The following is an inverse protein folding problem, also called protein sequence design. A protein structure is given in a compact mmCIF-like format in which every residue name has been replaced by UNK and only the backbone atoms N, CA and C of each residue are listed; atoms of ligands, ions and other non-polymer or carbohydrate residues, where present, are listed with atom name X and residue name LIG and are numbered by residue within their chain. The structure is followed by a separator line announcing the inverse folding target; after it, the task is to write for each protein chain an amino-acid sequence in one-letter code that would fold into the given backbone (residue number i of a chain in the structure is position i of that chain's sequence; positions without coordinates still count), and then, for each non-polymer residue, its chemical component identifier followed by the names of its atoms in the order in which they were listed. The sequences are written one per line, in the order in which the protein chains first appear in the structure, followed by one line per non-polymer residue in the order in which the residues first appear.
data_IF_059669412326
#
_entry.id   IF_059669412326
#
_cell.length_a   1.000
_cell.length_b   1.000
_cell.length_c   1.000
_cell.angle_alpha   90.00
_cell.angle_beta   90.00
_cell.angle_gamma   90.00
#
_symmetry.space_group_name_H-M   'P 1'
#
loop_
_entity.id
_entity.type
_entity.pdbx_description
1 polymer ?
#
# COMPACT_ATOMS: atom_id res chain seq x y z
N UNK A 1 -15.60 -11.89 -17.35
CA UNK A 1 -14.79 -10.78 -17.27
C UNK A 1 -16.24 -9.60 -17.35
N UNK A 2 -16.15 -8.13 -16.43
CA UNK A 2 -16.92 -7.35 -16.87
C UNK A 2 -16.35 -6.42 -17.50
N UNK A 3 -17.26 -6.37 -18.73
CA UNK A 3 -16.66 -5.08 -19.58
C UNK A 3 -16.53 -3.51 -19.30
N UNK A 4 -16.89 -3.65 -18.40
CA UNK A 4 -17.37 -2.03 -17.65
C UNK A 4 -15.98 -1.27 -17.37
N UNK A 5 -14.96 -1.76 -17.30
CA UNK A 5 -13.94 -1.03 -16.75
C UNK A 5 -13.08 -0.64 -18.11
N UNK A 6 -12.42 0.77 -18.22
CA UNK A 6 -11.08 0.93 -18.82
C UNK A 6 -9.60 1.23 -18.50
N UNK A 7 -8.83 1.39 -19.42
CA UNK A 7 -7.90 1.25 -18.42
C UNK A 7 -7.29 2.27 -17.49
N UNK A 8 -7.20 2.05 -16.27
CA UNK A 8 -6.06 3.93 -15.37
C UNK A 8 -4.79 3.38 -14.93
N UNK A 9 -4.15 4.61 -14.73
CA UNK A 9 -2.57 4.69 -14.66
C UNK A 9 -2.29 3.85 -13.47
N UNK A 10 -1.91 2.85 -13.67
CA UNK A 10 -1.16 2.33 -12.60
C UNK A 10 -1.51 0.42 -12.58
N UNK A 11 -2.13 0.27 -13.55
CA UNK A 11 -2.79 -1.15 -13.47
C UNK A 11 -1.87 -2.26 -14.00
N UNK A 12 -1.18 -1.67 -14.83
CA UNK A 12 0.30 -2.38 -15.67
C UNK A 12 1.03 -2.42 -14.58
N UNK A 13 1.38 -1.84 -13.46
CA UNK A 13 2.16 -2.02 -12.10
C UNK A 13 1.36 -3.34 -11.49
N UNK A 14 0.42 -3.33 -11.13
CA UNK A 14 -0.55 -4.68 -10.51
C UNK A 14 -0.61 -5.55 -10.90
N UNK A 15 -0.63 -5.87 -12.51
CA UNK A 15 -0.58 -6.31 -13.77
C UNK A 15 0.35 -7.62 -13.49
N UNK A 16 1.57 -6.96 -13.52
CA UNK A 16 3.19 -7.10 -13.86
C UNK A 16 3.21 -8.78 -12.89
N UNK A 17 3.29 -8.42 -11.58
CA UNK A 17 3.07 -9.42 -10.35
C UNK A 17 2.32 -11.13 -11.00
N UNK A 18 1.01 -10.74 -11.67
CA UNK A 18 0.31 -11.81 -12.12
C UNK A 18 0.64 -12.72 -13.17
N UNK A 19 1.81 -11.52 -14.34
CA UNK A 19 1.85 -12.25 -15.71
C UNK A 19 3.41 -12.78 -14.99
N UNK A 20 4.19 -12.18 -13.68
CA UNK A 20 5.59 -12.97 -13.65
C UNK A 20 5.38 -14.40 -13.41
N UNK A 21 3.93 -14.28 -12.29
CA UNK A 21 3.82 -15.78 -11.52
C UNK A 21 2.78 -16.95 -12.43
N UNK A 22 2.39 -16.36 -13.49
CA UNK A 22 1.02 -17.33 -14.07
C UNK A 22 1.48 -16.98 -15.56
N UNK A 23 0.87 -17.90 -16.23
CA UNK A 23 0.69 -17.53 -18.36
C UNK A 23 -0.18 -16.98 -18.62
N UNK A 24 -0.03 -16.44 -19.89
CA UNK A 24 -0.87 -14.78 -20.18
C UNK A 24 -2.03 -15.38 -19.82
N UNK A 25 -3.01 -15.92 -20.36
CA UNK A 25 -4.29 -16.74 -19.92
C UNK A 25 -4.92 -16.53 -18.30
N UNK A 26 -3.88 -17.14 -17.33
CA UNK A 26 -4.80 -17.44 -16.31
C UNK A 26 -4.20 -15.86 -15.80
N UNK A 27 -3.30 -15.39 -15.72
CA UNK A 27 -2.71 -13.85 -15.16
C UNK A 27 -3.70 -12.86 -15.53
N UNK A 28 -4.69 -13.16 -16.58
CA UNK A 28 -5.22 -12.09 -17.29
C UNK A 28 -6.97 -12.39 -16.56
N UNK A 29 -7.14 -13.67 -16.11
CA UNK A 29 -8.38 -14.24 -15.69
C UNK A 29 -8.02 -13.88 -13.82
N UNK A 30 -7.06 -13.96 -13.58
CA UNK A 30 -6.55 -13.56 -11.85
C UNK A 30 -6.18 -12.12 -11.88
N UNK A 31 -5.80 -11.53 -12.23
CA UNK A 31 -5.71 -9.77 -12.68
C UNK A 31 -6.92 -9.31 -12.67
N UNK A 32 -7.61 -10.02 -13.43
CA UNK A 32 -9.20 -8.93 -13.65
C UNK A 32 -10.43 -9.80 -12.58
N UNK A 33 -10.10 -10.74 -12.08
CA UNK A 33 -10.96 -11.07 -10.72
C UNK A 33 -10.27 -10.23 -9.79
N UNK A 34 -9.24 -10.31 -9.72
CA UNK A 34 -8.42 -9.33 -8.35
C UNK A 34 -8.74 -7.96 -8.40
N UNK A 35 -9.09 -7.20 -9.29
CA UNK A 35 -9.24 -5.83 -9.80
C UNK A 35 -10.71 -5.42 -9.89
N UNK A 36 -11.83 -6.41 -10.05
CA UNK A 36 -13.31 -6.77 -10.13
C UNK A 36 -13.69 -6.99 -8.38
N UNK A 37 -13.12 -8.10 -7.93
CA UNK A 37 -13.59 -7.97 -6.97
C UNK A 37 -12.95 -7.88 -5.60
N UNK A 38 -11.90 -7.14 -5.73
CA UNK A 38 -10.80 -7.50 -4.15
C UNK A 38 -10.36 -5.84 -4.26
N UNK A 39 -10.42 -5.10 -5.05
CA UNK A 39 -9.94 -4.08 -5.42
C UNK A 39 -10.28 -2.65 -5.99
N UNK A 40 -12.35 -2.95 -6.20
CA UNK A 40 -12.83 -2.09 -7.59
C UNK A 40 -12.55 -1.02 -7.39
N UNK A 41 -12.22 0.00 -6.51
CA UNK A 41 -12.26 1.31 -6.12
C UNK A 41 -10.88 1.83 -6.21
N UNK A 42 -9.71 0.75 -6.67
CA UNK A 42 -8.37 1.53 -7.20
C UNK A 42 -8.53 1.71 -8.64
N UNK A 43 -9.30 0.69 -9.22
CA UNK A 43 -9.49 0.71 -10.62
C UNK A 43 -10.88 1.53 -11.42
N UNK A 44 -11.14 2.82 -10.79
CA UNK A 44 -12.29 3.56 -10.70
C UNK A 44 -11.21 5.12 -11.62
N UNK A 45 -11.87 5.45 -12.32
CA UNK A 45 -11.43 6.53 -13.32
C UNK A 45 -10.74 7.44 -12.18
N UNK A 46 -11.13 7.68 -10.90
CA UNK A 46 -10.32 8.64 -9.86
C UNK A 46 -9.92 8.35 -8.94
N UNK A 47 -9.67 6.89 -9.14
CA UNK A 47 -8.91 6.10 -7.87
C UNK A 47 -9.00 6.46 -6.66
N UNK A 48 -10.53 6.94 -6.66
CA UNK A 48 -10.71 6.73 -5.20
C UNK A 48 -10.84 6.14 -3.65
N UNK A 49 -10.49 4.78 -3.85
CA UNK A 49 -9.77 3.51 -3.15
C UNK A 49 -8.23 4.13 -3.05
N UNK A 50 -7.76 4.34 -3.38
CA UNK A 50 -6.08 4.66 -3.51
C UNK A 50 -5.90 5.95 -2.99
N UNK A 51 -6.77 7.05 -3.00
CA UNK A 51 -6.95 7.97 -2.39
C UNK A 51 -7.62 8.00 -0.86
N UNK A 52 -8.41 7.12 -0.47
CA UNK A 52 -8.52 6.94 0.40
C UNK A 52 -7.76 6.22 1.21
N UNK A 53 -7.08 5.11 0.43
CA UNK A 53 -5.98 4.73 1.23
C UNK A 53 -4.86 5.42 1.78
N UNK A 54 -4.55 6.34 1.30
CA UNK A 54 -3.62 7.47 1.45
C UNK A 54 -3.88 7.84 2.87
N UNK A 55 -5.04 8.58 3.16
CA UNK A 55 -5.56 9.56 3.70
C UNK A 55 -5.76 8.38 4.93
N UNK A 56 -6.24 7.41 5.36
CA UNK A 56 -6.01 6.49 6.18
C UNK A 56 -4.64 6.15 6.78
N UNK A 57 -3.92 5.91 5.70
CA UNK A 57 -2.40 5.95 6.34
C UNK A 57 -1.75 7.26 6.73
N UNK A 58 -2.07 8.42 6.75
CA UNK A 58 -1.88 9.32 7.56
C UNK A 58 -2.26 9.34 8.98
N UNK A 59 -3.58 9.03 8.81
CA UNK A 59 -4.25 8.83 10.34
C UNK A 59 -4.30 7.65 10.88
N UNK A 60 -3.46 6.91 10.61
CA UNK A 60 -3.02 5.47 11.55
C UNK A 60 -1.35 5.68 11.74
N UNK A 61 -0.84 6.93 11.33
CA UNK A 61 0.41 7.13 11.01
C UNK A 61 0.22 7.81 12.43
N UNK A 62 -0.54 9.33 12.14
CA UNK A 62 -0.60 10.01 13.50
C UNK A 62 -1.14 9.24 14.40
N UNK A 63 -1.70 7.95 14.71
CA UNK A 63 -2.36 6.97 16.04
C UNK A 63 -1.05 6.27 16.41
N UNK A 64 0.29 6.08 15.30
CA UNK A 64 1.07 5.05 15.69
C UNK A 64 2.44 5.50 15.78
N UNK A 65 2.71 6.36 15.35
CA UNK A 65 4.00 7.54 15.94
C UNK A 65 3.73 8.78 15.63
N UNK A 66 2.89 9.89 16.24
CA UNK A 66 2.38 10.72 16.12
C UNK A 66 3.93 12.10 16.10
N UNK A 67 4.97 11.56 16.61
CA UNK A 67 6.40 11.90 16.31
C UNK A 67 6.64 12.27 14.95
N UNK A 68 6.93 11.00 14.07
CA UNK A 68 6.98 11.12 12.92
C UNK A 68 6.31 11.63 11.74
N UNK A 69 4.80 11.43 12.33
CA UNK A 69 3.68 12.05 11.26
C UNK A 69 3.94 13.35 11.81
N UNK A 70 3.97 14.25 12.18
CA UNK A 70 4.11 15.86 13.36
C UNK A 70 5.07 16.10 12.65
N UNK A 71 6.57 15.34 12.37
CA UNK A 71 7.70 15.65 11.33
C UNK A 71 7.59 16.07 10.13
N UNK A 72 7.00 14.65 9.12
CA UNK A 72 6.61 15.09 7.65
C UNK A 72 5.09 15.82 7.42
N UNK A 73 4.40 16.07 8.58
CA UNK A 73 3.64 17.31 8.61
C UNK A 73 3.94 18.85 8.02
N UNK A 74 4.87 18.82 9.54
CA UNK A 74 5.81 20.29 9.31
C UNK A 74 6.83 20.26 7.74
N UNK A 75 7.23 19.31 7.13
CA UNK A 75 7.59 19.46 5.63
C UNK A 75 6.14 19.17 4.61
N UNK A 76 4.91 19.41 5.38
CA UNK A 76 4.42 19.69 3.72
C UNK A 76 4.05 18.37 3.11
N UNK A 77 4.51 16.67 4.04
CA UNK A 77 4.67 15.68 3.38
C UNK A 77 3.17 15.43 3.65
N UNK A 78 2.32 15.33 3.11
CA UNK A 78 0.94 14.24 3.65
C UNK A 78 1.48 12.77 2.51
N UNK A 79 0.63 11.65 3.37
CA UNK A 79 0.93 10.49 2.14
C UNK A 79 0.41 10.48 0.84
N UNK A 80 -0.48 11.53 0.63
CA UNK A 80 -0.68 11.65 -0.75
C UNK A 80 0.28 11.64 -1.70
N UNK A 81 1.45 12.34 -0.80
CA UNK A 81 2.56 13.12 -1.89
C UNK A 81 3.94 11.51 -2.01
N UNK A 82 3.81 10.87 -0.47
CA UNK A 82 5.25 10.23 -0.70
C UNK A 82 4.91 8.68 -1.15
N UNK A 83 3.23 8.30 -0.43
CA UNK A 83 2.89 6.61 -0.54
C UNK A 83 1.74 6.63 -1.62
N UNK A 84 1.46 7.60 -2.58
CA UNK A 84 0.18 6.91 -3.43
C UNK A 84 0.72 5.82 -4.36
N UNK A 85 1.86 6.35 -4.68
CA UNK A 85 2.45 5.23 -5.66
C UNK A 85 2.28 3.76 -4.75
N UNK A 86 2.89 3.48 -3.79
CA UNK A 86 3.18 2.44 -2.99
C UNK A 86 1.50 1.93 -2.22
N UNK A 87 1.08 3.13 -1.98
CA UNK A 87 -1.05 2.86 -2.36
C UNK A 87 -1.56 1.86 -3.61
N UNK A 88 -1.15 2.73 -4.82
CA UNK A 88 -2.35 2.34 -5.91
C UNK A 88 -1.43 1.02 -6.12
N UNK A 89 -0.48 0.55 -6.10
CA UNK A 89 0.28 -0.48 -6.93
C UNK A 89 0.16 -1.86 -5.69
N UNK A 90 -0.41 -1.77 -4.45
CA UNK A 90 -0.01 -3.05 -3.62
C UNK A 90 1.32 -2.95 -3.53
N UNK A 91 2.40 -2.03 -2.95
CA UNK A 91 3.46 -2.30 -2.95
C UNK A 91 4.55 -2.33 -3.98
N UNK A 92 4.02 -2.79 -5.04
CA UNK A 92 4.10 -3.87 -6.49
C UNK A 92 4.94 -2.68 -7.26
N UNK A 93 5.76 -1.35 -7.13
CA UNK A 93 6.48 -0.03 -7.38
C UNK A 93 7.73 -0.40 -6.41
N UNK A 94 8.13 -0.74 -5.69
CA UNK A 94 8.93 -1.33 -4.47
C UNK A 94 10.07 -2.69 -5.08
N UNK A 95 11.03 -2.32 -5.32
CA UNK A 95 12.02 -3.86 -5.32
C UNK A 95 12.02 -4.44 -4.09
N UNK A 96 12.63 -5.75 -3.94
CA UNK A 96 12.86 -6.62 -5.12
C UNK A 96 11.40 -7.57 -5.33
N UNK A 97 11.50 -8.10 -6.54
CA UNK A 97 9.81 -8.46 -6.60
C UNK A 97 9.93 -10.22 -5.79
N UNK A 98 10.78 -10.62 -5.80
CA UNK A 98 10.75 -11.56 -5.10
C UNK A 98 10.10 -11.47 -3.22
N UNK A 99 10.50 -10.34 -2.83
CA UNK A 99 9.66 -10.27 -1.63
C UNK A 99 8.62 -9.63 -1.31
N UNK A 100 7.74 -8.83 -2.40
CA UNK A 100 6.77 -8.68 -3.57
C UNK A 100 5.97 -9.48 -2.96
N UNK A 101 6.33 -10.88 -3.67
CA UNK A 101 5.36 -11.70 -3.88
C UNK A 101 4.85 -12.35 -2.31
N UNK A 102 6.21 -12.66 -1.44
CA UNK A 102 5.65 -12.80 -0.45
C UNK A 102 4.97 -11.96 0.30
N UNK A 103 4.96 -10.59 0.25
CA UNK A 103 3.64 -9.81 0.97
C UNK A 103 2.31 -9.92 -0.20
N UNK A 104 2.34 -10.28 -1.21
CA UNK A 104 0.93 -10.70 -1.95
C UNK A 104 0.41 -12.09 -1.82
N UNK A 105 1.54 -12.83 -1.31
CA UNK A 105 0.55 -14.32 -0.74
C UNK A 105 0.17 -13.81 0.76
N UNK A 106 0.49 -12.96 1.59
CA UNK A 106 0.20 -12.35 2.74
C UNK A 106 -1.07 -11.25 2.30
N UNK A 107 -1.03 -10.91 1.30
CA UNK A 107 -2.44 -9.79 1.17
C UNK A 107 -3.65 -10.79 0.61
N UNK A 108 -2.93 -11.60 -0.30
CA UNK A 108 -4.36 -12.80 -0.36
C UNK A 108 -4.94 -13.74 0.46
N UNK A 109 -3.88 -13.75 1.19
CA UNK A 109 -4.76 -14.62 2.53
C UNK A 109 -5.37 -13.73 3.44
N UNK A 110 -5.02 -12.89 3.60
CA UNK A 110 -5.19 -11.91 4.95
C UNK A 110 -6.51 -10.88 4.88
N UNK A 111 -5.89 -10.33 3.56
CA UNK A 111 -6.92 -8.79 3.05
C UNK A 111 -5.62 -7.97 1.87
N UNK A 112 -6.22 -7.64 1.03
CA UNK A 112 -5.37 -6.56 0.48
C UNK A 112 -5.24 -5.02 1.15
N UNK A 113 -6.15 -5.08 1.90
CA UNK A 113 -6.41 -3.60 2.73
C UNK A 113 -5.17 -3.45 3.76
N UNK A 114 -4.32 -4.84 4.08
CA UNK A 114 -3.57 -4.61 5.04
C UNK A 114 -1.74 -4.04 3.63
N UNK A 115 -2.19 -3.65 2.74
CA UNK A 115 -0.78 -3.05 1.94
C UNK A 115 -0.90 -1.58 2.96
N UNK A 116 -1.96 -1.11 3.60
CA UNK A 116 -1.48 0.58 4.15
C UNK A 116 -0.46 0.43 5.12
N UNK A 117 -0.85 -1.29 5.97
CA UNK A 117 -0.06 -1.12 7.41
C UNK A 117 1.22 -1.73 6.74
N UNK A 118 1.32 -2.32 5.35
CA UNK A 118 2.88 -2.55 5.31
C UNK A 118 3.52 -1.45 4.77
N UNK A 119 3.04 -0.51 4.41
CA UNK A 119 3.62 0.45 3.99
C UNK A 119 4.22 1.36 5.11
N UNK A 120 2.93 1.99 6.12
CA UNK A 120 3.76 2.53 7.23
C UNK A 120 4.28 1.11 7.95
N UNK A 121 4.68 0.22 8.10
CA UNK A 121 5.66 -0.47 8.72
C UNK A 121 6.92 -0.44 7.89
N UNK A 122 6.88 -0.33 6.81
CA UNK A 122 8.30 0.10 6.05
C UNK A 122 8.55 1.10 6.49
N UNK A 123 7.79 2.77 6.95
CA UNK A 123 8.03 3.61 7.11
C UNK A 123 8.93 3.58 8.99
N UNK A 124 8.33 2.57 9.69
CA UNK A 124 8.77 3.05 11.02
C UNK A 124 10.00 1.80 10.96
N UNK A 125 10.41 0.94 10.28
CA UNK A 125 11.91 0.26 9.96
C UNK A 125 13.07 1.21 9.59
N UNK A 126 12.47 2.79 8.75
CA UNK A 126 13.42 3.65 8.48
C UNK A 126 13.03 4.94 9.62
N UNK A 127 12.65 4.70 10.22
CA UNK A 127 12.05 5.95 11.18
C UNK A 127 12.83 7.04 11.89
N UNK A 128 14.11 6.44 12.22
CA UNK A 128 15.03 7.05 12.93
C UNK A 128 15.86 7.71 11.42
N UNK A 129 15.93 7.19 10.41
CA UNK A 129 16.22 7.95 9.68
C UNK A 129 15.84 9.63 8.58
N UNK A 130 14.23 8.88 8.77
CA UNK A 130 13.47 10.01 8.21
C UNK A 130 13.18 10.98 9.40
N UNK A 131 13.26 10.66 10.61
CA UNK A 131 13.40 12.02 11.76
C UNK A 131 14.74 13.05 11.77
N UNK A 132 15.63 11.83 11.40
CA UNK A 132 16.76 12.48 11.31
C UNK A 132 17.47 13.39 10.04
N UNK A 133 16.28 12.70 8.97
CA UNK A 133 16.68 13.83 7.57
C UNK A 133 16.08 15.08 7.71
N UNK A 134 17.11 16.06 6.72
CA UNK A 134 15.97 17.79 6.96
C UNK A 134 15.24 17.84 5.59
N UNK A 135 15.30 16.75 5.10
CA UNK A 135 14.29 16.66 3.31
C UNK A 135 13.84 15.03 3.38
N UNK A 136 12.57 14.86 4.18
CA UNK A 136 12.24 13.49 4.60
C UNK A 136 12.27 13.33 3.34
N UNK A 137 11.62 13.82 1.97
CA UNK A 137 10.60 13.45 0.73
C UNK A 137 11.89 12.28 0.08
N UNK A 138 13.43 12.60 0.02
CA UNK A 138 13.89 12.37 -1.13
C UNK A 138 14.30 10.43 -0.42
N UNK A 139 14.20 10.43 0.67
CA UNK A 139 14.17 8.90 1.47
C UNK A 139 12.97 8.54 1.40
N UNK A 140 11.65 9.26 1.28
CA UNK A 140 10.16 8.19 1.11
C UNK A 140 10.35 8.43 0.04
N UNK A 141 10.48 9.17 -1.43
CA UNK A 141 10.68 8.92 -3.24
C UNK A 141 11.38 7.47 -2.79
N UNK A 142 12.38 7.26 -2.53
CA UNK A 142 13.24 5.82 -2.60
C UNK A 142 13.11 4.96 -1.21
N UNK A 143 11.83 4.61 -1.00
CA UNK A 143 11.41 2.94 0.25
C UNK A 143 13.02 2.29 0.05
N UNK A 144 13.32 2.19 1.23
CA UNK A 144 14.33 0.41 1.03
C UNK A 144 14.07 -0.49 0.60
N UNK A 145 14.81 -1.24 -0.31
CA UNK A 145 14.24 -2.37 -0.65
C UNK A 145 13.50 -3.22 0.32
N UNK A 146 12.21 -3.69 -0.15
CA UNK A 146 11.34 -4.47 0.54
C UNK A 146 12.02 -5.54 1.52
N UNK A 147 11.31 -6.28 2.33
CA UNK A 147 11.99 -6.85 3.32
C UNK A 147 10.23 -7.57 3.96
N UNK A 148 9.79 -8.81 3.32
CA UNK A 148 8.49 -9.09 3.59
C UNK A 148 8.74 -9.78 5.00
N UNK A 149 9.42 -10.36 5.59
CA UNK A 149 9.69 -10.76 6.82
C UNK A 149 9.31 -9.62 7.85
N UNK A 150 10.32 -8.70 7.60
CA UNK A 150 10.51 -7.55 8.49
C UNK A 150 9.05 -7.10 9.10
N UNK A 151 8.63 -6.33 7.43
CA UNK A 151 7.53 -5.59 7.20
C UNK A 151 6.31 -6.26 7.86
N UNK A 152 6.30 -7.90 7.41
CA UNK A 152 5.37 -8.41 8.15
C UNK A 152 5.21 -8.59 9.63
N UNK A 153 6.33 -8.73 10.04
CA UNK A 153 6.31 -8.83 11.72
C UNK A 153 5.90 -7.26 12.68
N UNK A 154 6.67 -6.40 11.44
CA UNK A 154 6.20 -5.28 11.78
C UNK A 154 4.66 -4.45 12.00
N UNK A 155 4.36 -4.82 10.88
CA UNK A 155 2.69 -4.85 10.63
C UNK A 155 1.67 -5.39 11.89
N UNK A 156 2.19 -6.67 12.01
CA UNK A 156 1.60 -7.40 12.91
C UNK A 156 1.50 -7.15 14.51
N UNK A 157 2.64 -6.24 14.50
CA UNK A 157 2.79 -5.56 16.06
C UNK A 157 2.54 -4.10 16.03
N UNK A 158 1.50 -3.36 15.17
CA UNK A 158 1.32 -2.25 14.74
C UNK A 158 -0.07 -2.08 15.04
N UNK A 159 -0.53 -3.34 14.52
CA UNK A 159 -2.49 -3.85 13.62
C UNK A 159 -2.87 -3.50 15.34
N UNK A 160 -2.71 -3.72 16.63
CA UNK A 160 -3.40 -4.22 17.71
C UNK A 160 -3.71 -2.45 18.28
N UNK A 161 -2.74 -1.59 18.13
CA UNK A 161 -2.58 -0.10 18.22
C UNK A 161 -3.61 1.12 17.67
N UNK A 162 -4.29 -0.03 16.36
CA UNK A 162 -4.94 0.61 15.35
C UNK A 162 -6.29 0.57 16.14
N UNK A 163 -7.43 2.23 16.04
CA UNK A 163 -8.54 1.52 16.75
C UNK A 163 -9.46 0.82 15.74
N UNK A 164 -10.62 0.03 16.14
CA UNK A 164 -11.48 -0.79 15.81
C UNK A 164 -12.58 -0.21 14.74
N UNK A 165 -12.24 1.14 14.68
CA UNK A 165 -13.39 2.14 14.49
C UNK A 165 -12.67 2.71 13.07
N UNK A 166 -11.13 2.93 12.80
CA UNK A 166 -10.26 3.10 11.60
C UNK A 166 -9.81 1.53 11.22
N UNK A 167 -9.69 0.71 11.33
CA UNK A 167 -9.04 -0.55 11.40
C UNK A 167 -10.81 -0.77 10.44
N UNK A 168 -11.74 -0.81 10.85
CA UNK A 168 -12.88 -0.95 10.12
C UNK A 168 -12.73 -0.11 8.48
N UNK A 169 -12.74 1.10 8.44
CA UNK A 169 -12.52 1.99 7.23
C UNK A 169 -11.04 1.13 6.62
N UNK A 170 -10.08 0.99 7.28
CA UNK A 170 -8.65 0.45 6.35
C UNK A 170 -9.36 -1.08 5.98
N UNK A 171 -10.13 -1.73 6.20
CA UNK A 171 -11.18 -3.10 5.19
C UNK A 171 -11.78 -2.53 4.18
N UNK A 172 -12.67 -1.65 4.41
CA UNK A 172 -13.73 -1.56 3.65
C UNK A 172 -13.17 -0.19 2.49
N UNK A 173 -11.84 0.46 2.86
CA UNK A 173 -11.79 1.63 1.83
C UNK A 173 -11.35 0.89 0.30
N UNK A 174 -11.03 -0.33 0.04
CA UNK A 174 -11.03 -0.73 -1.46
C UNK A 174 -12.49 -1.09 -1.90
N UNK A 175 -13.78 -0.78 -1.29
CA UNK A 175 -14.93 -1.14 -1.65
C UNK A 175 -16.27 -0.14 -1.49
N UNK A 176 -15.69 0.94 -0.81
CA UNK A 176 -16.53 1.38 -0.09
C UNK A 176 -16.13 3.04 0.24
#
# INVERSE_FOLDING_TARGET
VNCNFTYVQGMNVIAAPFLYVLPEMEAFYAFSTFIQYYCPLYVHSSLIGAHAGAKLLDVCLQIIDPELYNHLTKNQLTAEIYAFSSILSFSACTPPLQELLILWDFLFAFGVHLNIIFVIAQMIIIREELLNEKNPYHKLRNFPNLNSKLIIAVSISIIPKIPKEIYTKIVNHTHD
#
